data_IF_203802915342
#
_entry.id   IF_203802915342
#
_cell.length_a   1.000
_cell.length_b   1.000
_cell.length_c   1.000
_cell.angle_alpha   90.00
_cell.angle_beta   90.00
_cell.angle_gamma   90.00
#
_symmetry.space_group_name_H-M   'P 1'
#
loop_
_entity.id
_entity.type
_entity.pdbx_description
1 polymer ?
#
# COMPACT_ATOMS: atom_id res chain seq x y z
N UNK A 1 15.89 42.41 2.85
CA UNK A 1 15.88 41.00 2.82
C UNK A 1 15.42 39.87 1.99
N UNK A 2 15.88 39.35 1.25
CA UNK A 2 15.00 38.32 0.48
C UNK A 2 15.39 36.80 1.34
N UNK A 3 14.58 36.11 2.08
CA UNK A 3 14.46 35.21 2.47
C UNK A 3 14.30 34.03 1.32
N UNK A 4 15.38 33.77 0.64
CA UNK A 4 15.19 32.77 -0.50
C UNK A 4 15.28 31.37 0.15
N UNK A 5 14.84 31.09 -0.86
CA UNK A 5 14.40 28.88 -1.02
C UNK A 5 14.53 28.11 0.09
N UNK A 6 13.41 27.84 1.05
CA UNK A 6 13.65 27.08 2.11
C UNK A 6 13.40 25.43 1.25
N UNK A 7 13.48 25.59 0.00
CA UNK A 7 12.41 24.41 -0.81
C UNK A 7 13.47 23.19 -1.93
N UNK A 8 15.09 23.83 -1.22
CA UNK A 8 16.29 23.05 -2.16
C UNK A 8 17.05 22.70 -1.07
N UNK A 9 16.99 21.77 0.60
CA UNK A 9 17.79 20.86 0.94
C UNK A 9 17.06 19.11 1.06
N UNK A 10 16.09 19.00 0.67
CA UNK A 10 15.50 17.87 1.11
C UNK A 10 15.82 16.68 -0.31
N UNK A 11 16.31 17.45 -1.80
CA UNK A 11 16.99 16.22 -2.45
C UNK A 11 18.36 15.59 -2.65
N UNK A 12 19.00 16.15 -1.64
CA UNK A 12 20.18 15.59 -1.20
C UNK A 12 20.34 14.39 -0.12
N UNK A 13 19.51 14.28 0.27
CA UNK A 13 19.31 12.90 1.13
C UNK A 13 18.73 11.55 0.43
N UNK A 14 19.28 10.44 0.14
CA UNK A 14 18.77 9.07 -0.08
C UNK A 14 17.64 8.89 0.29
N UNK A 15 16.27 9.25 -0.47
CA UNK A 15 14.81 8.57 0.51
C UNK A 15 14.96 7.31 1.33
N UNK A 16 15.37 7.49 2.26
CA UNK A 16 15.00 6.18 3.15
C UNK A 16 14.01 5.17 3.25
N UNK A 17 14.02 3.90 2.76
CA UNK A 17 12.67 3.14 2.55
C UNK A 17 11.97 3.07 4.26
N UNK A 18 10.48 3.76 3.79
CA UNK A 18 9.87 3.80 5.20
C UNK A 18 8.25 3.17 4.89
N UNK A 19 7.71 2.15 5.56
CA UNK A 19 6.59 1.85 6.00
C UNK A 19 5.17 2.83 5.74
N UNK A 20 4.56 1.99 4.94
CA UNK A 20 3.02 2.67 4.24
C UNK A 20 2.19 1.59 4.59
N UNK A 21 1.08 2.04 4.41
CA UNK A 21 -0.39 0.91 4.15
C UNK A 21 -0.43 1.52 2.59
N UNK A 22 -1.26 -0.10 1.68
CA UNK A 22 -1.57 -0.06 0.63
C UNK A 22 -2.64 0.73 0.78
N UNK A 23 -3.44 0.51 -0.11
CA UNK A 23 -5.23 0.78 -0.51
C UNK A 23 -5.99 -0.50 0.27
N UNK A 24 -7.21 -0.64 0.66
CA UNK A 24 -7.96 -1.61 1.45
C UNK A 24 -8.44 -2.57 0.07
N UNK A 25 -8.13 -3.73 0.42
CA UNK A 25 -8.64 -4.95 -0.74
C UNK A 25 -9.84 -5.41 -0.06
N UNK A 26 -10.45 -5.94 -1.57
CA UNK A 26 -12.19 -6.59 -1.14
C UNK A 26 -11.62 -7.77 -0.87
N UNK A 27 -11.69 -8.66 0.22
CA UNK A 27 -11.54 -10.06 0.82
C UNK A 27 -12.10 -11.29 0.16
N UNK A 28 -11.44 -12.42 0.06
CA UNK A 28 -11.61 -13.51 -0.34
C UNK A 28 -12.97 -14.03 1.11
N UNK A 29 -14.04 -14.60 -0.21
CA UNK A 29 -15.03 -14.84 0.86
C UNK A 29 -15.06 -16.51 0.48
N UNK A 30 -15.17 -17.41 1.85
CA UNK A 30 -15.51 -18.83 1.06
C UNK A 30 -15.97 -19.53 1.97
N UNK A 31 -17.20 -20.60 1.64
CA UNK A 31 -18.20 -21.38 2.12
C UNK A 31 -17.49 -22.80 2.65
N UNK A 32 -17.70 -22.55 3.70
CA UNK A 32 -17.39 -23.97 5.22
C UNK A 32 -17.27 -25.56 4.68
N UNK A 33 -17.99 -25.46 4.03
CA UNK A 33 -18.70 -26.83 3.22
C UNK A 33 -18.15 -26.99 1.77
N UNK A 34 -17.87 -26.02 1.20
CA UNK A 34 -16.89 -26.15 0.36
C UNK A 34 -15.47 -26.31 0.44
N UNK A 35 -14.66 -27.23 -0.65
CA UNK A 35 -13.65 -27.45 -0.67
C UNK A 35 -12.15 -26.20 -0.51
N UNK A 36 -11.49 -26.13 0.09
CA UNK A 36 -10.39 -24.59 -0.29
C UNK A 36 -10.37 -24.05 -0.93
N UNK A 37 -10.33 -24.90 -2.32
CA UNK A 37 -9.62 -24.35 -4.01
C UNK A 37 -10.88 -24.22 -4.36
N UNK A 38 -12.23 -24.01 -3.64
CA UNK A 38 -13.26 -23.12 -4.79
C UNK A 38 -13.94 -22.02 -3.86
N UNK A 39 -13.10 -20.78 -3.68
CA UNK A 39 -14.00 -19.79 -2.60
C UNK A 39 -15.08 -19.45 -3.60
N UNK A 40 -15.89 -18.76 -3.06
CA UNK A 40 -17.37 -18.06 -3.33
C UNK A 40 -17.23 -16.59 -4.24
N UNK A 41 -15.80 -16.00 -3.58
CA UNK A 41 -15.58 -14.69 -4.02
C UNK A 41 -13.93 -14.93 -4.13
N UNK A 42 -13.30 -14.47 -4.99
CA UNK A 42 -12.03 -14.25 -5.06
C UNK A 42 -11.34 -13.00 -4.27
N UNK A 43 -10.46 -13.16 -3.55
CA UNK A 43 -9.98 -11.58 -3.24
C UNK A 43 -9.27 -10.83 -3.98
N UNK A 44 -9.07 -9.39 -3.80
CA UNK A 44 -8.22 -8.74 -4.42
C UNK A 44 -6.42 -9.18 -4.50
N UNK A 45 -5.84 -9.02 -4.92
CA UNK A 45 -4.30 -9.05 -4.92
C UNK A 45 -3.53 -7.44 -4.86
N UNK A 46 -2.34 -7.67 -3.82
CA UNK A 46 -2.02 -6.11 -3.60
C UNK A 46 -1.24 -5.64 -5.01
#
# INVERSE_FOLDING_TARGET
IPAENTENLDLKTPKKKKVTFGEVLSPEIFDQTLPANTPLRRGASP
#
